data_IF_869992545520
#
_entry.id   IF_869992545520
#
_cell.length_a   1.000
_cell.length_b   1.000
_cell.length_c   1.000
_cell.angle_alpha   90.00
_cell.angle_beta   90.00
_cell.angle_gamma   90.00
#
_symmetry.space_group_name_H-M   'P 1'
#
loop_
_entity.id
_entity.type
_entity.pdbx_description
1 polymer ?
#
# COMPACT_ATOMS: atom_id res chain seq x y z
N UNK A 1 17.01 2.23 -9.52
CA UNK A 1 15.76 1.51 -8.97
C UNK A 1 15.80 1.49 -7.58
N UNK A 2 15.26 2.23 -6.63
CA UNK A 2 15.41 1.74 -5.32
C UNK A 2 14.54 0.43 -3.98
N UNK A 3 15.30 0.04 -3.10
CA UNK A 3 14.62 -0.76 -2.39
C UNK A 3 13.11 -0.16 -2.38
N UNK A 4 12.47 -1.33 -1.69
CA UNK A 4 11.10 -1.20 -1.18
C UNK A 4 11.23 -0.46 0.43
N UNK A 5 12.10 -0.36 1.17
CA UNK A 5 12.38 0.30 2.19
C UNK A 5 12.57 1.64 2.15
N UNK A 6 13.54 2.03 1.31
CA UNK A 6 13.40 3.72 0.65
C UNK A 6 12.61 4.18 -0.06
N UNK A 7 11.51 3.79 -0.91
CA UNK A 7 10.69 3.89 -1.17
C UNK A 7 9.25 4.16 -0.41
N UNK A 8 8.99 3.39 1.04
CA UNK A 8 8.32 3.40 1.82
C UNK A 8 8.75 4.50 3.00
N UNK A 9 10.00 4.55 3.39
CA UNK A 9 10.53 5.63 3.56
C UNK A 9 9.95 7.05 3.56
N UNK A 10 10.45 7.82 2.11
CA UNK A 10 10.31 8.53 1.53
C UNK A 10 9.01 9.01 1.08
N UNK A 11 7.97 8.07 1.42
CA UNK A 11 6.46 8.20 1.41
C UNK A 11 5.63 8.56 2.36
N UNK A 12 6.66 7.59 4.03
CA UNK A 12 5.88 8.17 5.11
C UNK A 12 6.29 9.10 5.56
N UNK A 13 7.42 9.82 5.23
CA UNK A 13 7.84 11.38 5.43
C UNK A 13 6.69 12.76 5.44
N UNK A 14 6.01 12.08 4.04
CA UNK A 14 4.91 13.40 3.81
C UNK A 14 3.82 13.00 4.25
N UNK A 15 3.73 11.87 5.04
CA UNK A 15 2.52 11.37 6.00
C UNK A 15 2.20 11.81 7.12
N UNK A 16 1.25 12.68 8.20
CA UNK A 16 1.35 12.68 9.37
C UNK A 16 0.67 12.20 10.60
N UNK A 17 -0.98 11.74 9.87
CA UNK A 17 -2.04 11.35 11.02
C UNK A 17 -2.63 10.47 9.76
N UNK A 18 -2.47 10.44 8.85
CA UNK A 18 -3.53 10.05 7.52
C UNK A 18 -3.32 8.08 8.17
N UNK A 19 -4.69 6.89 8.19
CA UNK A 19 -4.35 6.06 7.87
C UNK A 19 -3.86 5.48 6.99
N UNK A 20 -2.95 4.22 7.22
CA UNK A 20 -2.26 3.37 6.91
C UNK A 20 -2.35 2.41 6.81
N UNK A 21 -3.09 1.44 5.69
CA UNK A 21 -3.13 0.20 5.29
C UNK A 21 -1.66 -0.68 5.16
N UNK A 22 -1.15 -1.79 5.68
CA UNK A 22 0.00 -1.93 5.49
C UNK A 22 0.02 -3.73 5.40
N UNK A 23 0.33 -3.94 4.04
CA UNK A 23 0.30 -5.50 3.59
C UNK A 23 1.01 -6.24 4.71
N UNK A 24 1.13 -7.74 4.65
CA UNK A 24 1.71 -8.34 5.46
C UNK A 24 3.03 -8.54 4.53
N UNK A 25 3.88 -9.13 4.93
CA UNK A 25 5.17 -9.65 4.45
C UNK A 25 6.30 -8.86 5.78
N UNK A 26 6.95 -8.44 4.17
CA UNK A 26 8.42 -7.49 4.24
C UNK A 26 7.45 -6.40 4.95
N UNK A 27 6.57 -5.53 4.03
CA UNK A 27 5.38 -4.18 3.96
C UNK A 27 5.66 -4.24 5.47
N UNK A 28 4.97 -4.50 6.32
CA UNK A 28 4.52 -4.66 7.43
C UNK A 28 5.83 -4.36 8.26
N UNK A 29 6.51 -5.14 8.31
CA UNK A 29 8.03 -5.50 9.15
C UNK A 29 8.76 -3.95 8.92
N UNK A 30 8.99 -3.49 7.40
CA UNK A 30 9.33 -2.75 7.33
C UNK A 30 8.99 -0.99 7.94
N UNK A 31 7.74 -0.89 7.32
CA UNK A 31 6.87 0.05 8.15
C UNK A 31 7.42 0.06 9.30
N UNK A 32 7.06 -0.92 10.15
CA UNK A 32 7.18 -0.38 11.10
C UNK A 32 8.76 -0.38 12.14
N UNK A 33 9.62 -0.37 11.12
CA UNK A 33 10.63 -0.20 11.65
C UNK A 33 11.16 0.95 11.42
N UNK A 34 10.39 1.43 10.18
CA UNK A 34 11.08 3.11 9.87
C UNK A 34 10.14 3.71 10.89
N UNK A 35 8.88 3.76 10.78
CA UNK A 35 7.75 4.83 11.84
C UNK A 35 7.09 4.03 12.10
N UNK A 36 6.81 3.57 13.62
CA UNK A 36 5.75 3.12 14.29
C UNK A 36 4.65 4.33 14.43
N UNK A 37 3.41 4.29 13.85
CA UNK A 37 2.68 4.87 14.28
C UNK A 37 1.45 4.49 15.01
N UNK A 38 0.38 4.90 15.81
CA UNK A 38 -1.18 4.34 15.74
C UNK A 38 -1.70 4.02 14.88
N UNK A 39 -1.82 5.16 14.03
CA UNK A 39 -2.73 4.89 12.50
C UNK A 39 -2.10 4.28 11.67
N UNK A 40 -1.14 3.54 11.80
CA UNK A 40 -0.67 2.43 11.14
C UNK A 40 -0.84 0.70 11.15
N UNK A 41 -1.44 0.49 10.22
CA UNK A 41 -2.58 -1.12 10.31
C UNK A 41 -1.55 -1.90 9.66
N UNK A 42 -0.81 -3.01 10.49
CA UNK A 42 0.48 -4.15 10.03
C UNK A 42 -0.49 -5.23 9.81
N UNK A 43 -0.65 -5.76 8.55
CA UNK A 43 -0.90 -7.08 8.43
C UNK A 43 -0.03 -7.73 8.86
N UNK A 44 -0.65 -8.86 9.46
CA UNK A 44 0.63 -10.18 9.64
C UNK A 44 0.15 -11.01 8.84
N UNK A 45 -1.07 -11.03 8.19
CA UNK A 45 -1.75 -12.47 7.70
C UNK A 45 -2.27 -11.73 6.50
N UNK A 46 -3.88 -12.70 6.10
CA UNK A 46 -4.68 -12.50 5.10
C UNK A 46 -4.54 -11.48 3.74
N UNK A 47 -3.45 -12.56 2.94
CA UNK A 47 -2.75 -11.36 1.76
C UNK A 47 -4.05 -11.41 0.81
N UNK A 48 -3.65 -10.12 -0.07
CA UNK A 48 -4.49 -9.71 -0.83
C UNK A 48 -5.62 -8.94 -0.38
N UNK A 49 -6.31 -8.35 1.10
CA UNK A 49 -6.88 -8.11 1.56
C UNK A 49 -7.00 -6.40 2.12
N UNK A 50 -5.14 -6.06 1.62
CA UNK A 50 -5.08 -4.80 2.34
C UNK A 50 -5.66 -3.36 1.92
N UNK A 51 -6.40 -3.64 0.24
CA UNK A 51 -6.86 -2.99 -0.07
C UNK A 51 -8.41 -2.72 -0.41
N UNK A 52 -8.74 -4.01 0.50
CA UNK A 52 -9.93 -4.15 0.76
C UNK A 52 -10.80 -3.36 2.63
N UNK A 53 -9.50 -3.93 3.24
CA UNK A 53 -9.88 -2.92 4.74
C UNK A 53 -9.56 -1.49 4.44
N UNK A 54 -8.20 -1.34 3.33
CA UNK A 54 -8.33 0.33 3.18
C UNK A 54 -9.54 0.94 2.57
N UNK A 55 -9.94 -0.03 1.67
CA UNK A 55 -11.79 0.68 1.08
C UNK A 55 -12.80 0.55 2.27
N UNK A 56 -12.56 0.09 3.51
CA UNK A 56 -13.30 -0.12 4.16
C UNK A 56 -12.91 0.78 5.20
N UNK A 57 -12.15 1.21 5.29
CA UNK A 57 -11.69 2.49 6.00
C UNK A 57 -11.97 4.15 4.81
N UNK A 58 -11.69 3.80 4.26
CA UNK A 58 -12.66 5.21 3.53
C UNK A 58 -13.55 5.33 3.15
N UNK A 59 -14.34 4.61 2.90
CA UNK A 59 -16.12 4.26 2.78
C UNK A 59 -16.58 4.96 4.40
N UNK A 60 -16.15 4.15 5.27
CA UNK A 60 -15.92 4.78 6.65
C UNK A 60 -15.85 6.12 7.18
N UNK A 61 -14.49 6.69 6.53
CA UNK A 61 -14.11 7.69 7.08
C UNK A 61 -14.00 9.18 6.08
N UNK A 62 -14.81 9.28 5.09
CA UNK A 62 -15.16 10.01 3.48
C UNK A 62 -14.29 11.09 3.50
N UNK A 63 -13.68 11.98 4.61
CA UNK A 63 -13.00 13.36 4.78
C UNK A 63 -11.33 12.96 4.85
N UNK A 64 -11.37 11.44 5.27
CA UNK A 64 -9.91 11.61 5.89
C UNK A 64 -8.87 10.46 4.63
N UNK A 65 -8.03 11.27 4.09
CA UNK A 65 -6.97 10.46 3.37
C UNK A 65 -6.99 8.73 3.95
N UNK A 66 -6.93 8.05 2.77
CA UNK A 66 -6.65 6.40 3.64
C UNK A 66 -5.84 5.88 2.20
N UNK A 67 -4.02 5.34 2.70
CA UNK A 67 -3.25 5.19 2.31
C UNK A 67 -3.00 3.92 2.27
N UNK A 68 -2.92 3.02 1.19
CA UNK A 68 -2.48 1.58 1.26
C UNK A 68 -1.29 1.00 0.83
N UNK A 69 -0.80 0.72 1.61
CA UNK A 69 0.60 -0.38 1.10
C UNK A 69 0.84 -1.76 0.49
N UNK A 70 1.01 -2.06 -0.13
CA UNK A 70 0.59 -3.31 -0.65
C UNK A 70 1.87 -3.83 -1.75
N UNK A 71 1.80 -4.88 -1.82
CA UNK A 71 3.31 -5.37 -2.76
C UNK A 71 1.92 -6.62 -4.14
N UNK A 72 3.08 -6.65 -5.09
CA UNK A 72 2.33 -6.82 -6.58
C UNK A 72 1.74 -8.52 -6.38
N UNK A 73 2.65 -9.16 -5.66
CA UNK A 73 2.18 -10.75 -5.00
C UNK A 73 0.58 -10.61 -4.83
N UNK A 74 0.38 -9.64 -3.18
CA UNK A 74 -0.72 -9.04 -2.72
C UNK A 74 -2.01 -8.74 -3.63
N UNK A 75 -1.14 -7.33 -4.43
CA UNK A 75 -2.74 -7.30 -5.48
C UNK A 75 -3.03 -8.10 -6.34
N UNK A 76 -1.98 -9.19 -6.59
CA UNK A 76 -2.73 -10.39 -7.44
C UNK A 76 -3.10 -11.05 -7.00
N UNK A 77 -3.00 -11.06 -5.48
CA UNK A 77 -4.03 -12.40 -4.93
C UNK A 77 -5.53 -11.69 -4.54
N UNK A 78 -5.57 -10.59 -4.25
CA UNK A 78 -6.54 -9.52 -3.72
C UNK A 78 -7.44 -8.71 -5.35
N UNK A 79 -7.24 -9.11 -6.40
CA UNK A 79 -7.20 -8.73 -7.85
C UNK A 79 -8.87 -7.83 -7.86
N UNK A 80 -9.46 -8.71 -7.54
CA UNK A 80 -11.04 -8.63 -7.95
C UNK A 80 -11.40 -7.46 -6.78
N UNK A 81 -10.37 -6.59 -5.72
CA UNK A 81 -11.11 -5.49 -4.97
C UNK A 81 -10.56 -3.88 -5.79
N UNK A 82 -9.79 -4.61 -6.90
CA UNK A 82 -9.38 -3.48 -7.68
C UNK A 82 -10.88 -3.02 -8.52
N UNK A 83 -11.39 -3.49 -8.97
CA UNK A 83 -12.55 -3.75 -9.71
C UNK A 83 -13.91 -3.31 -8.50
N UNK A 84 -13.85 -3.38 -6.86
CA UNK A 84 -14.97 -2.70 -6.25
C UNK A 84 -14.85 -1.41 -5.96
N UNK A 85 -12.76 -1.17 -5.74
CA UNK A 85 -13.14 -0.11 -5.55
C UNK A 85 -13.00 1.48 -6.52
N UNK A 86 -12.43 0.76 -8.34
CA UNK A 86 -12.82 1.26 -9.09
C UNK A 86 -14.59 1.63 -9.92
N UNK A 87 -15.55 0.55 -8.72
CA UNK A 87 -17.02 0.91 -8.79
C UNK A 87 -17.72 1.73 -7.85
N UNK A 88 -16.83 2.03 -6.54
CA UNK A 88 -17.37 3.03 -5.16
C UNK A 88 -16.55 4.27 -5.61
N UNK A 89 -15.72 3.94 -6.38
CA UNK A 89 -14.58 5.46 -6.77
C UNK A 89 -14.68 6.17 -5.45
N UNK A 90 -13.72 5.84 -4.14
CA UNK A 90 -14.02 6.40 -3.00
C UNK A 90 -12.80 7.55 -3.03
N UNK A 91 -13.50 8.52 -3.04
CA UNK A 91 -12.23 9.99 -3.20
C UNK A 91 -11.13 10.00 -2.58
N UNK A 92 -10.74 9.66 -1.33
CA UNK A 92 -9.69 9.83 -0.22
C UNK A 92 -8.88 7.96 -0.37
N UNK A 93 -9.30 7.49 -1.64
CA UNK A 93 -8.45 6.21 -1.12
C UNK A 93 -6.94 6.64 -2.67
N UNK A 94 -5.50 5.77 -1.58
CA UNK A 94 -4.48 6.24 -2.38
C UNK A 94 -3.67 4.78 -2.33
N UNK A 95 -3.50 3.95 -3.25
CA UNK A 95 -3.23 2.42 -3.25
C UNK A 95 -1.37 2.67 -3.99
N UNK A 96 -0.90 2.42 -3.22
CA UNK A 96 1.10 2.28 -3.66
C UNK A 96 0.95 0.75 -3.51
N UNK A 97 1.42 0.89 -4.67
CA UNK A 97 2.11 -0.91 -4.93
C UNK A 97 3.24 -0.88 -4.85
N UNK A 98 3.75 -1.95 -4.25
CA UNK A 98 5.69 -1.77 -4.33
C UNK A 98 5.94 -3.39 -4.79
N UNK A 99 5.82 -3.02 -6.65
CA UNK A 99 6.00 -3.76 -7.43
C UNK A 99 7.60 -4.74 -7.50
N UNK A 100 8.39 -5.52 -6.53
CA UNK A 100 9.88 -6.12 -6.94
C UNK A 100 9.66 -7.53 -7.89
N UNK A 101 8.49 -7.81 -8.09
CA UNK A 101 7.98 -9.09 -9.53
C UNK A 101 8.51 -10.61 -8.59
N UNK A 102 8.86 -10.31 -7.01
CA UNK A 102 8.69 -11.62 -6.57
C UNK A 102 7.95 -12.11 -5.43
N UNK A 103 7.53 -13.22 -5.06
CA UNK A 103 7.16 -13.62 -3.24
C UNK A 103 8.07 -13.02 -2.58
N UNK A 104 8.54 -12.17 -2.22
CA UNK A 104 10.27 -12.10 -1.05
C UNK A 104 10.21 -13.07 0.07
N UNK A 105 8.75 -13.07 0.84
CA UNK A 105 8.86 -14.15 2.26
C UNK A 105 9.09 -15.10 2.43
N UNK A 106 8.69 -15.61 1.21
CA UNK A 106 8.64 -17.34 0.61
C UNK A 106 9.65 -17.85 -0.02
N UNK A 107 10.63 -17.09 -0.31
CA UNK A 107 11.77 -17.47 -1.58
C UNK A 107 12.29 -17.15 -2.96
N UNK A 108 10.99 -15.67 -3.40
CA UNK A 108 11.77 -15.31 -4.05
C UNK A 108 10.88 -16.20 -5.31
N UNK A 109 9.71 -16.75 -5.31
CA UNK A 109 9.56 -16.98 -6.45
C UNK A 109 8.52 -15.69 -6.88
N UNK A 110 8.91 -15.77 -8.84
CA UNK A 110 8.42 -14.50 -9.51
C UNK A 110 6.99 -14.92 -9.11
N UNK A 111 6.64 -13.24 -9.69
CA UNK A 111 5.16 -13.04 -9.65
C UNK A 111 4.95 -12.86 -10.81
N UNK A 112 3.62 -12.69 -11.06
CA UNK A 112 3.18 -12.43 -13.02
C UNK A 112 3.53 -10.88 -13.04
N UNK A 113 3.69 -10.43 -12.18
CA UNK A 113 3.55 -8.48 -12.57
C UNK A 113 3.69 -7.96 -13.75
N UNK A 114 5.21 -9.00 -13.82
CA UNK A 114 6.05 -8.44 -15.29
C UNK A 114 5.11 -8.97 -16.87
N UNK A 115 4.24 -9.81 -16.53
CA UNK A 115 3.11 -10.04 -17.52
C UNK A 115 1.91 -8.99 -17.31
N UNK A 116 1.46 -9.17 -16.39
CA UNK A 116 0.18 -8.36 -15.86
C UNK A 116 0.48 -6.87 -15.64
N UNK A 117 0.17 -5.92 -15.77
CA UNK A 117 0.77 -4.65 -15.99
C UNK A 117 -0.54 -3.95 -15.03
N UNK A 118 -0.16 -3.97 -13.64
CA UNK A 118 -1.29 -3.97 -12.85
C UNK A 118 -2.15 -2.40 -12.79
N UNK A 119 -0.88 -1.27 -13.24
CA UNK A 119 -1.79 -0.37 -13.34
C UNK A 119 -2.39 -0.27 -14.30
N UNK A 120 -2.33 -1.05 -15.04
CA UNK A 120 -3.41 -0.65 -16.65
C UNK A 120 -4.65 -1.61 -16.40
N UNK A 121 -4.16 -2.65 -15.10
CA UNK A 121 -5.61 -3.58 -14.54
C UNK A 121 -6.45 -2.42 -13.60
N UNK A 122 -5.98 -1.70 -13.02
CA UNK A 122 -6.09 -0.28 -11.99
C UNK A 122 -7.44 0.76 -12.68
N UNK A 123 -6.55 0.94 -13.65
CA UNK A 123 -7.04 1.90 -14.95
C UNK A 123 -8.62 1.52 -15.07
N UNK A 124 -8.55 -0.09 -16.33
CA UNK A 124 -9.40 -0.30 -16.68
C UNK A 124 -10.38 -0.61 -15.29
N UNK A 125 -10.20 -1.25 -14.31
CA UNK A 125 -11.18 -1.08 -13.36
C UNK A 125 -11.98 0.09 -13.06
N UNK A 126 -11.31 1.40 -13.34
CA UNK A 126 -11.87 2.83 -13.06
C UNK A 126 -11.00 3.50 -11.71
N UNK A 127 -10.02 3.25 -11.68
CA UNK A 127 -9.45 4.39 -10.78
C UNK A 127 -9.13 5.64 -11.55
N UNK A 128 -8.94 6.79 -10.82
CA UNK A 128 -8.88 8.15 -11.82
C UNK A 128 -7.76 8.37 -11.64
N UNK A 129 -6.68 7.84 -10.89
CA UNK A 129 -5.29 8.68 -11.34
C UNK A 129 -4.55 7.33 -11.22
N UNK A 130 -3.82 6.85 -12.07
CA UNK A 130 -2.96 5.85 -11.80
C UNK A 130 -1.44 6.08 -12.54
N UNK A 131 -0.19 6.05 -11.82
CA UNK A 131 1.26 6.39 -12.52
C UNK A 131 1.95 4.98 -12.12
N UNK A 132 2.72 4.91 -12.56
CA UNK A 132 3.72 3.94 -12.68
C UNK A 132 4.73 4.76 -12.55
N UNK A 133 5.77 4.52 -11.38
CA UNK A 133 7.36 5.17 -11.24
C UNK A 133 8.29 4.23 -10.89
N UNK A 134 9.58 4.69 -11.04
CA UNK A 134 10.89 3.97 -10.20
C UNK A 134 11.92 4.75 -10.01
N UNK A 135 12.33 6.03 -10.56
CA UNK A 135 12.92 7.05 -9.52
C UNK A 135 12.35 7.83 -8.27
N UNK A 136 13.00 8.07 -7.12
CA UNK A 136 12.94 8.54 -6.05
C UNK A 136 12.21 9.77 -5.89
N UNK A 137 12.50 10.73 -7.46
CA UNK A 137 12.00 11.95 -7.29
C UNK A 137 10.31 11.88 -8.10
N UNK A 138 10.37 10.90 -9.10
CA UNK A 138 8.72 10.84 -9.70
C UNK A 138 8.04 10.28 -8.45
N UNK A 139 8.63 9.48 -7.99
CA UNK A 139 7.93 8.95 -6.79
C UNK A 139 7.14 9.83 -6.02
N UNK A 140 8.00 10.94 -5.05
CA UNK A 140 7.91 11.58 -4.48
C UNK A 140 6.74 12.72 -4.77
N UNK A 141 6.90 12.97 -6.00
CA UNK A 141 6.28 14.36 -6.98
C UNK A 141 4.89 13.81 -7.09
N UNK A 142 4.71 11.89 -7.64
CA UNK A 142 3.84 11.67 -8.27
C UNK A 142 2.85 11.38 -6.48
N UNK A 143 3.14 11.00 -5.45
CA UNK A 143 2.41 10.80 -4.39
C UNK A 143 1.71 12.01 -3.66
N UNK A 144 2.19 13.25 -3.98
CA UNK A 144 2.27 14.79 -3.30
C UNK A 144 1.31 14.98 -4.66
N UNK A 145 1.11 14.61 -5.81
CA UNK A 145 -0.02 15.03 -6.36
C UNK A 145 -0.93 14.65 -6.49
N UNK A 146 -1.48 12.95 -5.76
CA UNK A 146 -2.10 12.53 -5.38
C UNK A 146 -2.79 12.93 -4.44
N UNK A 147 -2.31 12.98 -3.41
CA UNK A 147 -2.73 13.41 -1.94
C UNK A 147 -3.55 14.73 -1.59
N UNK A 148 -3.39 15.81 -3.23
CA UNK A 148 -4.20 16.82 -3.61
C UNK A 148 -5.28 16.35 -4.17
N UNK A 149 -5.57 15.37 -5.15
CA UNK A 149 -6.47 14.78 -5.54
C UNK A 149 -7.67 13.98 -5.27
N UNK A 150 -8.86 13.94 -5.67
CA UNK A 150 -9.84 13.46 -5.27
C UNK A 150 -9.52 11.91 -6.36
N UNK A 151 -9.45 10.51 -5.59
CA UNK A 151 -9.57 9.18 -6.28
C UNK A 151 -10.58 8.36 -6.51
N UNK A 152 -10.84 7.31 -6.65
CA UNK A 152 -8.93 6.10 -6.00
C UNK A 152 -8.35 6.77 -7.10
N UNK A 153 -6.95 6.49 -6.14
CA UNK A 153 -5.85 6.72 -6.92
C UNK A 153 -4.72 5.13 -7.07
N UNK A 154 -3.54 5.11 -7.88
CA UNK A 154 -3.06 3.75 -7.33
C UNK A 154 -1.58 4.53 -8.25
N UNK A 155 -0.19 4.28 -7.39
CA UNK A 155 0.79 4.36 -7.99
C UNK A 155 1.33 3.18 -7.46
N UNK A 156 1.87 2.89 -8.87
CA UNK A 156 2.73 1.75 -8.72
C UNK A 156 4.60 1.81 -8.94
N UNK A 157 4.99 1.16 -7.98
CA UNK A 157 6.78 1.93 -7.68
C UNK A 157 7.49 0.78 -7.80
N UNK A 158 8.15 0.74 -8.88
CA UNK A 158 8.82 -0.38 -8.98
C UNK A 158 10.10 -0.10 -8.04
N UNK A 159 10.30 -1.57 -7.58
CA UNK A 159 11.53 -1.76 -6.83
C UNK A 159 12.37 -2.67 -6.73
N UNK A 160 13.63 -2.74 -6.51
CA UNK A 160 14.72 -4.02 -5.92
C UNK A 160 14.39 -5.35 -5.21
N UNK A 161 14.62 -6.24 -5.47
CA UNK A 161 14.39 -7.42 -4.68
C UNK A 161 15.13 -7.34 -3.34
N UNK A 162 16.05 -6.31 -2.93
CA UNK A 162 16.42 -6.05 -1.95
C UNK A 162 15.82 -6.01 -0.96
N UNK A 163 15.88 -7.01 0.69
CA UNK A 163 14.92 -6.97 1.96
C UNK A 163 15.88 -6.54 2.97
N UNK A 164 15.51 -5.75 3.33
CA UNK A 164 16.41 -5.03 5.00
C UNK A 164 16.06 -5.75 6.19
N UNK A 165 16.59 -6.53 6.74
CA UNK A 165 16.27 -6.90 8.30
C UNK A 165 15.52 -5.76 9.24
N UNK A 166 14.05 -6.11 9.22
CA UNK A 166 13.33 -5.67 9.45
C UNK A 166 12.79 -6.76 11.11
N UNK A 167 13.27 -7.81 11.12
CA UNK A 167 12.58 -8.53 12.08
C UNK A 167 11.15 -9.10 11.76
N UNK A 168 10.74 -9.25 12.98
CA UNK A 168 8.82 -8.84 13.00
C UNK A 168 8.11 -7.70 13.35
N UNK A 169 7.14 -7.95 13.17
CA UNK A 169 5.90 -7.17 13.73
C UNK A 169 5.94 -7.59 15.71
N UNK A 170 6.24 -6.72 16.03
CA UNK A 170 6.59 -6.92 17.45
C UNK A 170 5.11 -6.29 18.72
N UNK A 171 4.03 -6.28 17.76
CA UNK A 171 2.75 -5.82 17.57
C UNK A 171 1.85 -6.91 17.94
N UNK A 172 0.92 -7.50 19.09
CA UNK A 172 0.02 -8.66 18.85
C UNK A 172 -1.25 -8.11 17.82
N UNK A 173 -1.82 -9.29 16.86
CA UNK A 173 -2.89 -8.81 16.36
C UNK A 173 -3.77 -7.94 17.07
N UNK A 174 -4.78 -8.25 18.03
CA UNK A 174 -5.64 -7.49 18.83
C UNK A 174 -5.41 -6.44 19.14
N UNK A 175 -4.03 -6.02 19.90
CA UNK A 175 -3.35 -4.40 20.15
C UNK A 175 -2.91 -3.55 18.79
N UNK A 176 -2.37 -4.66 17.69
CA UNK A 176 -2.72 -3.56 16.23
C UNK A 176 -3.95 -2.83 15.83
N UNK A 177 -5.18 -3.81 16.03
CA UNK A 177 -6.17 -3.77 15.24
C UNK A 177 -6.82 -2.19 16.57
N UNK A 178 -6.87 -2.89 18.23
CA UNK A 178 -7.73 -1.66 19.15
C UNK A 178 -6.54 -0.20 19.26
N UNK A 179 -5.00 -0.42 18.22
CA UNK A 179 -4.67 0.79 18.55
C UNK A 179 -4.69 1.69 17.27
N UNK A 180 -5.07 1.09 16.41
CA UNK A 180 -5.37 1.50 15.27
C UNK A 180 -7.46 1.98 14.90
N UNK A 181 -8.21 1.23 15.58
CA UNK A 181 -9.32 1.87 15.81
C UNK A 181 -9.38 2.74 16.76
N UNK A 182 -8.49 3.02 17.73
CA UNK A 182 -8.62 4.54 18.55
C UNK A 182 -8.13 5.48 17.98
N UNK A 183 -6.86 5.57 16.69
CA UNK A 183 -6.34 6.87 16.41
C UNK A 183 -7.32 7.60 15.31
N UNK A 184 -7.59 6.30 14.55
CA UNK A 184 -8.68 6.85 13.37
C UNK A 184 -10.08 7.19 14.50
N UNK A 185 -10.62 7.68 15.03
CA UNK A 185 -11.49 8.14 15.67
C UNK A 185 -12.19 9.14 15.58
#
# INVERSE_FOLDING_TARGET
>A
MQSRAMAMAALLELLTDQPVIICNGFPSREAQKIADRPTHFYMIGSMGSAAAIGLGVALAKPTTQVIIFDGDGNVLMGMGTLATVGALKPKNFIHVVFDNEVYGTTGNQPTISNVVPLEKVAKAAGYAHVERVREREDLVYEFKDMLNKDGPSMLLVKVNEMVEDAGRVILDPPDITKRFMQAIK
#
